data_IF_259769389465
#
_entry.id   IF_259769389465
#
_cell.length_a   1.000
_cell.length_b   1.000
_cell.length_c   1.000
_cell.angle_alpha   90.00
_cell.angle_beta   90.00
_cell.angle_gamma   90.00
#
_symmetry.space_group_name_H-M   'P 1'
#
loop_
_entity.id
_entity.type
_entity.pdbx_description
1 polymer ?
#
# COMPACT_ATOMS: atom_id res chain seq x y z
N UNK A 1 -38.40 -8.29 -8.21
CA UNK A 1 -38.04 -8.36 -9.53
C UNK A 1 -36.91 -7.50 -10.08
N UNK A 2 -36.05 -7.93 -9.44
CA UNK A 2 -34.36 -6.93 -9.66
C UNK A 2 -33.94 -6.93 -11.00
N UNK A 3 -34.03 -5.86 -11.49
CA UNK A 3 -33.29 -5.34 -12.78
C UNK A 3 -32.13 -6.33 -13.37
N UNK A 4 -31.92 -6.26 -14.74
CA UNK A 4 -30.49 -7.25 -14.83
C UNK A 4 -29.70 -6.15 -15.08
N UNK A 5 -28.15 -6.37 -14.62
CA UNK A 5 -27.17 -5.73 -15.37
C UNK A 5 -26.35 -6.07 -16.05
N UNK A 6 -27.19 -5.48 -17.54
CA UNK A 6 -26.38 -5.67 -18.75
C UNK A 6 -24.93 -4.93 -18.93
N UNK A 7 -23.96 -6.20 -19.58
CA UNK A 7 -22.83 -6.19 -19.96
C UNK A 7 -22.82 -5.16 -21.20
N UNK A 8 -22.14 -3.88 -21.80
CA UNK A 8 -21.71 -3.61 -22.94
C UNK A 8 -19.82 -3.48 -22.79
N UNK A 9 -19.24 -4.22 -24.17
CA UNK A 9 -18.00 -3.89 -24.02
C UNK A 9 -17.75 -3.24 -25.56
N UNK A 10 -16.69 -3.29 -25.95
CA UNK A 10 -15.69 -2.34 -26.95
C UNK A 10 -15.82 -1.29 -27.47
N UNK A 11 -15.04 -0.41 -27.13
CA UNK A 11 -14.48 0.61 -28.56
C UNK A 11 -13.13 0.43 -27.75
N UNK A 12 -12.00 -0.09 -28.41
CA UNK A 12 -10.66 -0.22 -28.52
C UNK A 12 -9.95 1.07 -28.26
N UNK A 13 -9.69 2.30 -27.37
CA UNK A 13 -8.20 2.75 -27.07
C UNK A 13 -7.08 1.74 -26.10
N UNK A 14 -6.08 1.95 -26.58
CA UNK A 14 -5.12 1.11 -25.96
C UNK A 14 -4.72 2.44 -24.45
N UNK A 15 -5.50 1.94 -23.43
CA UNK A 15 -5.79 2.35 -21.92
C UNK A 15 -4.13 2.78 -21.67
N UNK A 16 -3.41 3.49 -21.45
CA UNK A 16 -2.04 3.12 -20.83
C UNK A 16 -2.31 4.32 -19.71
N UNK A 17 -3.27 4.07 -18.55
CA UNK A 17 -3.75 4.90 -17.52
C UNK A 17 -3.84 4.37 -16.40
N UNK A 18 -4.50 3.00 -16.16
CA UNK A 18 -5.41 2.51 -15.60
C UNK A 18 -4.97 0.95 -15.05
N UNK A 19 -3.37 0.96 -15.19
CA UNK A 19 -2.36 -0.51 -14.47
C UNK A 19 -2.09 0.11 -13.41
N UNK A 20 -3.85 -0.11 -12.22
CA UNK A 20 -3.47 0.27 -10.97
C UNK A 20 -2.87 -1.03 -10.25
N UNK A 21 -1.15 -0.69 -9.95
CA UNK A 21 -0.59 -1.21 -9.61
C UNK A 21 -0.62 -1.57 -8.13
N UNK A 22 -0.52 -2.77 -7.93
CA UNK A 22 -1.38 -3.70 -6.44
C UNK A 22 0.25 -4.04 -5.90
N UNK A 23 0.29 -3.12 -4.29
CA UNK A 23 1.08 -3.33 -3.52
C UNK A 23 0.78 -4.42 -2.82
N UNK A 24 1.69 -5.07 -2.13
CA UNK A 24 1.85 -5.80 -1.31
C UNK A 24 0.94 -5.55 -0.26
N UNK A 25 0.32 -6.02 0.94
CA UNK A 25 0.14 -5.53 2.07
C UNK A 25 0.95 -6.41 3.39
N UNK A 26 1.81 -5.19 4.03
CA UNK A 26 2.34 -5.99 4.98
C UNK A 26 1.81 -6.39 6.31
N UNK A 27 0.67 -5.87 6.49
CA UNK A 27 -0.50 -5.99 7.88
C UNK A 27 -1.45 -5.08 7.54
N UNK A 28 -2.33 -5.63 7.95
CA UNK A 28 -3.95 -4.83 8.22
C UNK A 28 -3.80 -4.12 9.28
N UNK A 29 -3.50 -3.08 9.11
CA UNK A 29 -3.53 -1.69 10.46
C UNK A 29 -2.50 -1.00 9.89
N UNK A 30 -2.70 -0.14 11.05
CA UNK A 30 -1.49 1.01 10.88
C UNK A 30 -0.36 0.55 12.10
N UNK A 31 0.49 1.54 11.63
CA UNK A 31 1.73 1.93 12.35
C UNK A 31 1.76 2.94 12.91
N UNK A 32 1.60 3.45 14.34
CA UNK A 32 1.66 4.29 14.93
C UNK A 32 3.64 4.93 15.32
N UNK A 33 3.64 5.97 14.54
CA UNK A 33 4.90 6.71 14.56
C UNK A 33 5.12 7.72 15.42
N UNK A 34 6.39 8.31 16.46
CA UNK A 34 6.59 9.09 17.65
C UNK A 34 7.48 9.62 17.09
N UNK A 35 7.72 10.72 17.75
CA UNK A 35 9.22 11.50 17.71
C UNK A 35 9.60 12.10 16.34
N UNK A 36 9.14 12.35 15.30
CA UNK A 36 8.90 12.89 13.98
C UNK A 36 9.55 14.24 14.23
N UNK A 37 10.60 15.22 13.47
CA UNK A 37 11.13 16.09 13.53
C UNK A 37 10.24 16.89 11.91
N UNK A 38 9.00 18.30 13.28
CA UNK A 38 8.55 18.84 12.01
C UNK A 38 9.43 19.17 10.80
N UNK A 39 8.93 19.42 9.53
CA UNK A 39 9.72 19.66 8.22
C UNK A 39 10.61 18.59 7.83
N UNK A 40 11.24 17.65 8.90
CA UNK A 40 12.01 16.15 7.82
C UNK A 40 11.24 16.03 7.12
N UNK A 41 11.86 15.34 5.92
CA UNK A 41 11.59 14.87 4.40
C UNK A 41 11.60 13.30 4.97
N UNK A 42 10.24 12.47 5.15
CA UNK A 42 10.61 10.72 5.08
C UNK A 42 10.01 10.16 3.80
N UNK A 43 9.98 8.93 3.61
CA UNK A 43 9.78 8.37 2.15
C UNK A 43 8.70 7.42 2.86
N UNK A 44 7.57 7.22 2.35
CA UNK A 44 6.79 6.45 2.64
C UNK A 44 6.73 5.33 1.98
N UNK A 45 6.87 4.01 2.14
CA UNK A 45 6.76 2.96 1.43
C UNK A 45 5.55 2.95 0.35
N UNK A 46 5.29 2.57 -0.63
CA UNK A 46 4.03 2.59 -1.38
C UNK A 46 4.12 1.04 -2.01
N UNK A 47 5.04 0.40 -1.90
CA UNK A 47 4.97 -1.15 -2.42
C UNK A 47 4.41 -2.40 -1.63
N UNK A 48 5.04 -1.62 -0.29
CA UNK A 48 4.84 -3.03 0.49
C UNK A 48 5.47 -3.83 1.40
N UNK A 49 6.90 -3.73 0.10
CA UNK A 49 7.71 -4.84 0.08
C UNK A 49 9.23 -4.34 1.70
N UNK A 50 8.85 -3.53 2.06
CA UNK A 50 9.81 -2.53 3.25
C UNK A 50 10.07 -3.03 4.36
N UNK A 51 11.44 -3.94 4.90
CA UNK A 51 11.22 -4.45 6.11
C UNK A 51 11.52 -3.33 7.25
N UNK A 52 11.38 -2.20 7.06
CA UNK A 52 11.44 -0.84 7.84
C UNK A 52 9.88 -0.28 7.74
N UNK A 53 9.22 -0.74 7.89
CA UNK A 53 7.71 -0.39 7.39
C UNK A 53 7.50 1.13 8.95
N UNK A 54 6.53 1.90 7.92
CA UNK A 54 6.22 2.51 7.24
C UNK A 54 7.04 3.06 6.42
N UNK A 55 8.31 2.99 6.43
CA UNK A 55 9.55 4.27 5.38
C UNK A 55 9.72 2.95 4.48
N UNK A 56 10.11 3.88 3.43
CA UNK A 56 10.98 3.23 2.00
C UNK A 56 12.33 2.49 2.39
N UNK A 57 12.88 1.24 2.34
CA UNK A 57 14.29 0.61 2.49
C UNK A 57 14.90 0.53 1.43
N UNK A 58 14.13 0.99 -0.02
CA UNK A 58 14.74 0.48 -1.25
C UNK A 58 14.41 -0.75 -1.52
N UNK A 59 13.59 -1.58 -0.98
CA UNK A 59 13.06 -2.66 -1.28
C UNK A 59 12.28 -2.29 -2.51
N UNK A 60 11.82 -1.74 -2.98
CA UNK A 60 11.14 -1.50 -3.88
C UNK A 60 11.79 -1.47 -5.57
N UNK A 61 13.34 -1.66 -5.28
CA UNK A 61 13.94 -1.41 -6.75
C UNK A 61 13.23 -3.00 -7.58
N UNK A 62 13.46 -3.20 -8.84
CA UNK A 62 13.05 -3.81 -9.63
C UNK A 62 11.26 -4.03 -9.60
N UNK A 63 10.84 -3.19 -9.03
CA UNK A 63 9.03 -2.74 -9.19
C UNK A 63 8.75 -1.73 -10.03
N UNK A 64 7.36 -0.84 -10.30
CA UNK A 64 7.36 0.05 -11.01
C UNK A 64 6.72 0.91 -9.58
N UNK A 65 7.19 0.30 -8.47
CA UNK A 65 6.14 1.73 -7.72
C UNK A 65 7.75 2.42 -6.62
N UNK A 66 7.72 3.51 -7.06
CA UNK A 66 7.81 4.79 -6.15
C UNK A 66 7.71 5.29 -4.73
N UNK A 67 8.52 5.43 -3.78
CA UNK A 67 8.16 5.99 -2.31
C UNK A 67 7.51 7.27 -2.53
N UNK A 68 6.53 7.44 -1.74
CA UNK A 68 6.01 9.07 -1.45
C UNK A 68 6.87 9.66 -0.34
N UNK A 69 7.50 11.17 -1.26
CA UNK A 69 7.80 12.02 -0.29
C UNK A 69 6.67 12.27 0.14
N UNK A 70 6.54 12.17 1.50
CA UNK A 70 5.36 12.97 2.75
C UNK A 70 7.01 14.48 4.08
N UNK A 71 6.35 15.76 3.80
CA UNK A 71 6.97 15.97 4.85
C UNK A 71 6.46 16.31 6.09
N UNK A 72 7.23 15.75 7.42
CA UNK A 72 6.53 16.20 8.73
C UNK A 72 5.29 17.14 9.15
N UNK A 73 4.17 17.34 9.01
CA UNK A 73 3.62 18.60 9.48
C UNK A 73 3.92 18.82 10.70
N UNK A 74 4.28 20.24 11.38
CA UNK A 74 4.72 20.53 12.61
C UNK A 74 4.13 20.70 13.85
N UNK A 75 2.30 21.20 13.69
CA UNK A 75 1.78 21.17 14.84
C UNK A 75 0.29 21.05 14.18
N UNK A 76 -0.56 20.26 15.66
CA UNK A 76 -1.75 20.41 15.57
C UNK A 76 -2.44 21.70 15.73
N UNK A 77 -4.20 21.67 14.79
CA UNK A 77 -5.04 22.75 15.06
C UNK A 77 -4.26 24.01 16.24
N UNK A 78 -4.44 22.94 17.47
CA UNK A 78 -4.44 23.99 18.86
C UNK A 78 -2.71 24.23 18.99
N UNK A 79 -1.70 24.49 18.24
CA UNK A 79 -0.46 24.71 18.19
C UNK A 79 0.00 23.82 18.92
N UNK A 80 -0.04 22.74 19.65
CA UNK A 80 1.23 21.70 20.15
C UNK A 80 1.57 21.12 18.63
N UNK A 81 2.83 20.13 19.18
CA UNK A 81 3.40 19.28 18.38
C UNK A 81 2.72 18.50 18.94
N UNK A 82 2.50 17.14 16.86
CA UNK A 82 1.88 16.38 17.21
C UNK A 82 2.79 15.31 17.40
N UNK A 83 2.67 14.10 18.58
CA UNK A 83 3.47 13.74 19.21
C UNK A 83 3.69 12.00 18.47
N UNK A 84 2.10 11.86 17.80
CA UNK A 84 1.74 10.57 17.44
C UNK A 84 1.48 11.09 15.79
N UNK A 85 1.95 9.85 14.22
CA UNK A 85 1.26 9.76 13.81
C UNK A 85 1.26 8.55 13.18
N UNK A 86 -0.37 8.23 12.72
CA UNK A 86 -0.57 6.94 11.98
C UNK A 86 -0.88 6.55 11.09
N UNK A 87 0.28 5.69 10.46
CA UNK A 87 0.90 5.85 9.23
C UNK A 87 -0.19 4.56 8.40
N UNK A 88 -0.27 4.50 7.24
CA UNK A 88 -1.37 3.40 6.87
C UNK A 88 0.21 2.44 6.45
N UNK A 89 0.22 1.28 7.01
CA UNK A 89 0.70 -0.09 6.43
C UNK A 89 0.18 -0.83 5.46
N UNK A 90 -1.05 -0.80 5.22
CA UNK A 90 -1.88 -1.51 4.35
C UNK A 90 -1.79 -1.29 2.60
N UNK A 91 -1.11 -0.10 2.28
CA UNK A 91 -1.28 0.80 1.21
C UNK A 91 -2.10 0.88 0.41
N UNK A 92 -3.62 0.79 0.53
CA UNK A 92 -4.72 1.12 0.04
C UNK A 92 -5.43 2.37 0.89
N UNK A 93 -4.46 2.84 1.50
CA UNK A 93 -5.37 4.40 1.99
C UNK A 93 -5.60 5.17 0.86
N UNK A 94 -7.00 6.02 1.09
CA UNK A 94 -7.36 6.86 0.21
C UNK A 94 -6.27 8.51 0.55
N UNK A 95 -6.08 8.56 1.52
CA UNK A 95 -5.01 9.90 2.39
C UNK A 95 -3.14 9.47 2.45
N UNK A 96 -2.83 8.86 1.20
CA UNK A 96 -1.53 8.67 1.81
C UNK A 96 -1.04 9.90 2.41
N UNK A 97 0.00 10.03 2.90
CA UNK A 97 0.42 8.66 3.97
C UNK A 97 -0.47 7.86 5.31
N UNK A 98 -1.53 8.76 5.61
CA UNK A 98 -2.20 8.38 6.56
C UNK A 98 -3.02 7.42 6.67
N UNK A 99 -3.24 6.59 7.88
CA UNK A 99 -4.31 5.53 8.15
C UNK A 99 -5.24 6.21 7.50
N UNK A 100 -6.45 5.77 7.02
CA UNK A 100 -8.13 5.60 6.65
C UNK A 100 -8.96 4.71 7.10
N UNK A 101 -8.50 4.16 7.60
CA UNK A 101 -9.20 2.64 8.23
C UNK A 101 -9.66 1.64 6.79
N UNK A 102 -8.97 1.72 5.73
CA UNK A 102 -9.20 1.21 4.86
C UNK A 102 -8.85 -0.54 4.59
N UNK A 103 -7.89 -0.77 5.52
CA UNK A 103 -7.38 -1.78 6.13
C UNK A 103 -8.33 -2.84 6.90
N UNK A 104 -9.67 -2.27 6.83
CA UNK A 104 -10.78 -3.31 7.84
C UNK A 104 -11.76 -3.80 6.90
N UNK A 105 -12.16 -3.63 5.98
CA UNK A 105 -12.95 -3.94 4.61
C UNK A 105 -11.52 -4.63 3.57
N UNK A 106 -10.53 -4.37 4.01
CA UNK A 106 -9.62 -4.90 2.79
C UNK A 106 -9.08 -6.35 2.26
N UNK A 107 -8.93 -7.16 3.73
CA UNK A 107 -9.02 -8.73 3.39
C UNK A 107 -9.27 -9.54 2.39
N UNK A 108 -10.80 -9.19 2.53
CA UNK A 108 -11.55 -10.00 1.93
C UNK A 108 -11.50 -9.98 0.32
N UNK A 109 -11.20 -8.30 -0.30
CA UNK A 109 -11.05 -7.95 -1.62
C UNK A 109 -9.45 -8.33 -2.03
N UNK A 110 -8.74 -8.14 -0.64
CA UNK A 110 -6.68 -8.55 -1.08
C UNK A 110 -7.00 -9.99 -1.59
N UNK A 111 -7.73 -10.76 -1.60
CA UNK A 111 -7.52 -12.20 -0.81
C UNK A 111 -8.32 -12.88 -2.39
N UNK A 112 -9.28 -11.99 -2.20
CA UNK A 112 -10.13 -12.70 -3.53
C UNK A 112 -9.43 -11.88 -4.97
N UNK A 113 -8.69 -10.81 -5.43
CA UNK A 113 -7.45 -10.49 -5.84
C UNK A 113 -6.60 -11.42 -5.89
N UNK A 114 -6.15 -11.62 -5.45
CA UNK A 114 -5.25 -13.03 -5.17
C UNK A 114 -5.62 -14.31 -6.17
N UNK A 115 -6.96 -14.31 -5.50
CA UNK A 115 -7.43 -15.80 -6.13
C UNK A 115 -8.12 -16.16 -7.74
N UNK A 116 -8.29 -14.84 -7.81
CA UNK A 116 -8.54 -14.25 -9.53
C UNK A 116 -7.05 -14.07 -9.84
N UNK A 117 -6.08 -13.88 -10.13
CA UNK A 117 -4.92 -13.54 -10.58
C UNK A 117 -4.66 -14.55 -11.36
N UNK A 118 -4.45 -14.06 -12.56
CA UNK A 118 -4.03 -14.56 -14.29
C UNK A 118 -2.55 -15.37 -14.10
N UNK A 119 -1.92 -14.45 -13.39
CA UNK A 119 -0.48 -14.44 -13.66
C UNK A 119 -0.01 -15.79 -12.52
N UNK A 120 1.27 -16.71 -13.02
CA UNK A 120 2.24 -17.59 -12.74
C UNK A 120 2.88 -16.93 -10.93
N UNK A 121 2.18 -16.99 -9.95
CA UNK A 121 2.54 -16.71 -8.98
C UNK A 121 4.01 -17.46 -8.63
N UNK A 122 4.18 -18.64 -9.00
CA UNK A 122 5.11 -19.59 -8.95
C UNK A 122 6.68 -18.62 -9.69
N UNK A 123 6.33 -18.09 -10.78
CA UNK A 123 7.62 -17.29 -11.29
C UNK A 123 8.00 -16.18 -10.46
N UNK A 124 6.84 -15.52 -9.90
CA UNK A 124 6.85 -14.00 -9.21
C UNK A 124 8.16 -14.19 -8.34
N UNK A 125 8.82 -13.17 -8.21
CA UNK A 125 10.50 -13.25 -7.21
C UNK A 125 10.27 -11.97 -6.29
N UNK A 126 9.27 -11.22 -6.57
CA UNK A 126 9.32 -9.95 -5.57
C UNK A 126 8.16 -9.86 -5.28
N UNK A 127 7.36 -9.46 -6.16
CA UNK A 127 6.06 -8.91 -6.26
C UNK A 127 5.51 -9.04 -7.21
N UNK A 128 3.81 -9.73 -7.98
CA UNK A 128 2.86 -9.45 -8.76
C UNK A 128 2.14 -8.00 -8.59
N UNK A 129 2.65 -7.07 -9.28
CA UNK A 129 2.41 -6.11 -9.71
C UNK A 129 0.70 -6.03 -10.04
N UNK A 130 -0.13 -7.72 -10.29
CA UNK A 130 -1.38 -6.99 -10.75
C UNK A 130 -2.20 -7.56 -9.31
N UNK A 131 -1.73 -8.02 -8.44
CA UNK A 131 -2.66 -8.46 -7.63
C UNK A 131 -2.46 -8.25 -6.53
N UNK A 132 -0.58 -7.72 -5.66
CA UNK A 132 -0.11 -7.73 -4.48
C UNK A 132 0.44 -8.92 -4.17
N UNK A 133 0.30 -10.13 -4.95
CA UNK A 133 1.08 -11.40 -4.08
C UNK A 133 2.54 -10.92 -4.24
N UNK A 134 2.87 -11.71 -3.05
CA UNK A 134 4.42 -11.59 -2.27
C UNK A 134 4.80 -13.03 -1.96
N UNK A 135 6.17 -13.70 -2.20
CA UNK A 135 5.92 -14.90 -1.94
C UNK A 135 6.49 -14.95 -0.52
N UNK A 136 7.14 -14.20 0.20
CA UNK A 136 7.61 -13.81 1.11
C UNK A 136 7.27 -12.27 1.55
N UNK A 137 6.53 -12.23 3.26
CA UNK A 137 6.73 -10.86 3.53
C UNK A 137 7.45 -10.73 4.39
N UNK A 138 8.20 -9.83 3.82
CA UNK A 138 9.48 -9.51 4.74
C UNK A 138 9.45 -8.38 5.90
N UNK A 139 8.33 -7.97 6.23
CA UNK A 139 8.06 -6.90 7.19
C UNK A 139 8.00 -7.94 7.99
N UNK A 140 6.84 -8.89 8.43
CA UNK A 140 6.65 -9.98 9.30
C UNK A 140 7.91 -11.14 9.65
N UNK A 141 8.56 -11.43 8.92
CA UNK A 141 10.02 -12.41 9.05
C UNK A 141 10.85 -11.32 9.81
N UNK A 142 10.85 -9.70 9.69
CA UNK A 142 12.09 -8.76 10.50
C UNK A 142 11.22 -8.74 11.65
N UNK A 143 9.86 -8.90 12.11
CA UNK A 143 9.47 -8.99 13.67
C UNK A 143 9.76 -10.46 14.24
N UNK A 144 9.69 -11.28 13.43
CA UNK A 144 10.49 -12.72 14.71
C UNK A 144 11.37 -13.20 14.68
N UNK A 145 12.65 -11.76 14.94
CA UNK A 145 13.67 -12.21 15.15
C UNK A 145 13.88 -11.35 16.82
#
# INVERSE_FOLDING_TARGET
>A
MTPPCQETGADGVVEIEDLALKPCVPMYGPINVCGLVPGQTKLWCTCGLSKKQPWCDASHKGTKFKPLKWVVPGTLADGRSQARYSICNCKYTKAPPYCDAAHTDLPCKYLGQQGECKEDHAAVEKLCEACGYAPVNPYLESQRS
#
